data_IF_608125699492
#
_entry.id   IF_608125699492
#
_cell.length_a   1.000
_cell.length_b   1.000
_cell.length_c   1.000
_cell.angle_alpha   90.00
_cell.angle_beta   90.00
_cell.angle_gamma   90.00
#
_symmetry.space_group_name_H-M   'P 1'
#
loop_
_entity.id
_entity.type
_entity.pdbx_description
1 polymer ?
#
# COMPACT_ATOMS: atom_id res chain seq x y z
N UNK A 1 -15.73 20.69 -3.71
CA UNK A 1 -15.07 19.73 -3.56
C UNK A 1 -14.67 19.15 -2.08
N UNK A 2 -15.14 17.92 -2.02
CA UNK A 2 -14.90 17.57 -1.14
C UNK A 2 -13.27 16.82 -0.60
N UNK A 3 -12.81 17.14 -0.19
CA UNK A 3 -11.94 16.77 1.01
C UNK A 3 -12.40 15.91 1.90
N UNK A 4 -12.48 14.43 1.29
CA UNK A 4 -12.41 13.23 2.08
C UNK A 4 -11.37 12.65 2.87
N UNK A 5 -10.97 13.14 4.09
CA UNK A 5 -10.34 12.89 4.82
C UNK A 5 -9.67 11.62 4.23
N UNK A 6 -8.01 11.79 4.29
CA UNK A 6 -7.16 10.35 3.79
C UNK A 6 -7.76 8.91 3.51
N UNK A 7 -8.77 8.68 3.28
CA UNK A 7 -8.86 7.04 3.15
C UNK A 7 -7.25 6.34 2.84
N UNK A 8 -6.88 5.79 3.31
CA UNK A 8 -5.67 4.95 2.87
C UNK A 8 -5.84 4.81 1.54
N UNK A 9 -5.29 5.07 0.64
CA UNK A 9 -5.36 5.46 -0.83
C UNK A 9 -4.77 4.00 -1.29
N UNK A 10 -4.78 3.23 -1.31
CA UNK A 10 -3.97 1.80 -1.84
C UNK A 10 -2.89 1.64 -3.13
N UNK A 11 -3.15 3.25 -3.96
CA UNK A 11 -2.47 3.68 -4.86
C UNK A 11 -1.21 4.95 -3.92
N UNK A 12 -1.52 5.36 -3.10
CA UNK A 12 -0.28 6.06 -2.57
C UNK A 12 0.16 5.40 -1.18
N UNK A 13 -0.20 4.49 -1.13
CA UNK A 13 0.71 3.54 -0.13
C UNK A 13 1.81 2.39 -0.83
N UNK A 14 1.41 1.85 -2.00
CA UNK A 14 2.28 1.82 -2.66
C UNK A 14 2.99 2.51 -3.67
N UNK A 15 3.01 3.86 -3.06
CA UNK A 15 3.94 4.78 -4.10
C UNK A 15 3.39 5.02 -5.32
N UNK A 16 2.02 4.44 -5.90
CA UNK A 16 1.74 4.29 -7.13
C UNK A 16 0.86 5.16 -7.40
N UNK A 17 0.31 5.36 -9.21
CA UNK A 17 -0.71 6.07 -9.62
C UNK A 17 -1.72 4.84 -10.06
N UNK A 18 -3.15 5.60 -9.69
CA UNK A 18 -4.32 4.79 -10.08
C UNK A 18 -3.78 4.15 -11.84
N UNK A 19 -3.41 5.08 -12.76
CA UNK A 19 -2.87 4.51 -13.90
C UNK A 19 -1.54 3.29 -13.76
N UNK A 20 -0.88 3.20 -12.78
CA UNK A 20 -0.10 1.80 -12.48
C UNK A 20 -0.84 0.46 -13.15
N UNK A 21 -0.30 -0.13 -13.97
CA UNK A 21 -0.50 -1.44 -13.90
C UNK A 21 -0.16 -2.34 -12.92
N UNK A 22 -0.93 -3.66 -13.14
CA UNK A 22 -0.44 -5.05 -12.22
C UNK A 22 0.99 -4.86 -11.92
N UNK A 23 1.93 -4.91 -13.09
CA UNK A 23 3.22 -5.28 -12.80
C UNK A 23 3.75 -4.49 -12.56
N UNK A 24 3.87 -2.88 -12.18
CA UNK A 24 4.53 -2.07 -11.29
C UNK A 24 3.80 -2.06 -9.81
N UNK A 25 2.87 -2.01 -10.03
CA UNK A 25 2.36 -2.48 -8.27
C UNK A 25 2.94 -2.96 -7.97
N UNK A 26 3.23 -4.68 -8.41
CA UNK A 26 4.14 -5.79 -7.28
C UNK A 26 5.52 -5.47 -7.54
N UNK A 27 5.81 -4.45 -8.30
CA UNK A 27 7.43 -4.56 -8.20
C UNK A 27 7.71 -3.30 -7.15
N UNK A 28 6.51 -2.38 -6.91
CA UNK A 28 6.48 -1.65 -5.73
C UNK A 28 6.20 -1.93 -4.49
N UNK A 29 5.17 -2.79 -4.48
CA UNK A 29 5.14 -3.80 -3.23
C UNK A 29 6.29 -4.75 -2.97
N UNK A 30 6.88 -5.25 -3.76
CA UNK A 30 8.54 -6.33 -3.35
C UNK A 30 9.36 -5.37 -3.03
N UNK A 31 8.96 -4.37 -3.27
CA UNK A 31 10.54 -3.32 -3.00
C UNK A 31 10.17 -2.78 -1.52
N UNK A 32 8.84 -2.32 -1.37
CA UNK A 32 7.96 -1.76 -0.14
C UNK A 32 8.56 -2.99 1.06
N UNK A 33 7.56 -4.32 0.66
CA UNK A 33 7.56 -5.07 1.88
C UNK A 33 9.11 -5.57 2.06
N UNK A 34 10.42 -5.42 1.23
CA UNK A 34 11.42 -5.89 1.59
C UNK A 34 11.90 -4.78 2.62
N UNK A 35 11.90 -3.32 2.50
CA UNK A 35 12.19 -2.42 2.94
C UNK A 35 12.22 -2.40 4.39
N UNK A 36 10.52 -2.43 4.56
CA UNK A 36 9.90 -2.24 5.70
C UNK A 36 9.31 -3.56 6.92
N UNK A 37 10.17 -4.28 6.55
CA UNK A 37 9.87 -5.98 6.65
C UNK A 37 10.78 -6.11 8.33
N UNK A 38 10.30 -6.39 9.15
CA UNK A 38 9.93 -6.76 10.48
C UNK A 38 11.83 -7.18 10.72
N UNK A 39 11.91 -8.42 10.11
CA UNK A 39 13.35 -9.29 9.92
C UNK A 39 14.17 -8.24 9.76
N UNK A 40 14.23 -6.73 8.69
CA UNK A 40 15.20 -6.06 8.57
C UNK A 40 15.65 -4.88 9.52
N UNK A 41 15.00 -4.75 10.52
CA UNK A 41 14.74 -3.89 11.78
C UNK A 41 15.85 -4.94 13.15
N UNK A 42 17.19 -3.57 12.86
CA UNK A 42 17.93 -4.23 14.04
C UNK A 42 17.68 -4.26 15.49
N UNK A 43 17.64 -4.94 16.23
CA UNK A 43 17.05 -5.05 17.35
C UNK A 43 17.35 -3.79 18.47
N UNK A 44 18.34 -3.34 18.25
CA UNK A 44 18.60 -1.76 18.55
C UNK A 44 17.67 -0.59 18.08
N UNK A 45 16.66 -0.78 17.05
CA UNK A 45 16.06 -0.04 16.67
C UNK A 45 15.19 0.83 17.28
N UNK A 46 15.08 2.10 16.93
CA UNK A 46 13.57 2.60 18.81
C UNK A 46 12.30 1.78 18.06
N UNK A 47 11.66 1.55 19.06
CA UNK A 47 10.41 0.94 18.67
C UNK A 47 9.42 2.10 18.17
N UNK A 48 9.75 3.28 18.22
CA UNK A 48 9.05 4.11 17.20
C UNK A 48 9.30 4.04 15.95
N UNK A 49 10.64 3.16 15.26
CA UNK A 49 11.12 2.98 14.12
C UNK A 49 10.43 1.36 13.52
N UNK A 50 10.31 0.60 14.85
CA UNK A 50 9.35 -0.56 14.58
C UNK A 50 7.97 -0.28 14.61
N UNK A 51 7.31 0.22 15.32
CA UNK A 51 5.97 0.43 15.04
C UNK A 51 5.15 0.82 13.60
N UNK A 52 6.22 2.19 12.87
CA UNK A 52 6.34 2.87 11.67
C UNK A 52 6.60 2.11 10.76
N UNK A 53 7.38 1.09 11.00
CA UNK A 53 7.02 -0.36 9.73
C UNK A 53 6.78 -1.19 9.51
N UNK A 54 5.80 -1.68 10.56
CA UNK A 54 4.58 -2.78 10.79
C UNK A 54 3.49 -1.46 10.21
N UNK A 55 3.37 -0.58 10.53
CA UNK A 55 2.05 0.27 9.85
C UNK A 55 2.03 0.09 8.36
N UNK A 56 3.69 1.11 8.07
CA UNK A 56 3.45 1.00 6.75
C UNK A 56 3.41 -0.32 6.15
N UNK A 57 3.66 -1.80 6.29
CA UNK A 57 4.29 -2.69 6.27
C UNK A 57 2.28 -3.18 5.97
N UNK A 58 1.33 -2.86 6.88
CA UNK A 58 0.55 -3.35 7.11
C UNK A 58 -0.31 -2.06 5.53
N UNK A 59 -0.41 -1.19 5.64
CA UNK A 59 -0.96 -0.34 4.40
C UNK A 59 -0.53 -0.65 3.35
N UNK A 60 0.72 -1.21 3.02
CA UNK A 60 1.27 -1.93 1.57
C UNK A 60 0.77 -3.63 1.41
N UNK A 61 0.56 -3.87 2.38
CA UNK A 61 -0.32 -5.38 2.57
C UNK A 61 -1.72 -5.05 2.03
N UNK A 62 -2.30 -4.07 2.39
CA UNK A 62 -3.78 -3.78 2.56
C UNK A 62 -4.06 -3.65 1.13
N UNK A 63 -2.75 -3.12 0.52
CA UNK A 63 -3.00 -2.05 -0.75
C UNK A 63 -2.94 -3.08 -1.53
N UNK A 64 -1.90 -4.13 -1.06
CA UNK A 64 -1.44 -5.13 -2.01
C UNK A 64 -3.04 -5.87 -2.52
N UNK A 65 -3.50 -6.14 -1.43
CA UNK A 65 -4.89 -6.89 -1.64
C UNK A 65 -5.44 -6.70 -2.41
N UNK A 66 -6.10 -5.14 -2.58
CA UNK A 66 -6.75 -4.41 -3.28
C UNK A 66 -6.25 -4.54 -4.78
N UNK A 67 -5.40 -4.06 -5.30
CA UNK A 67 -4.43 -4.01 -6.22
C UNK A 67 -3.93 -5.13 -7.16
N UNK A 68 -3.66 -5.65 -6.58
CA UNK A 68 -2.64 -6.85 -6.56
C UNK A 68 -3.37 -8.00 -7.62
N UNK A 69 -4.69 -7.95 -7.55
CA UNK A 69 -5.61 -8.73 -8.40
C UNK A 69 -6.62 -7.99 -9.08
N UNK A 70 -6.44 -8.00 -10.60
CA UNK A 70 -7.15 -7.74 -11.60
C UNK A 70 -8.88 -7.19 -11.14
N UNK A 71 -9.10 -8.57 -10.73
CA UNK A 71 -10.63 -8.38 -10.34
C UNK A 71 -11.00 -7.49 -8.77
N UNK A 72 -10.24 -7.49 -7.97
CA UNK A 72 -10.29 -6.84 -7.05
C UNK A 72 -9.91 -5.00 -6.83
N UNK A 73 -8.61 -5.00 -8.36
CA UNK A 73 -8.54 -3.27 -8.57
C UNK A 73 -9.56 -3.00 -9.60
N UNK A 74 -10.64 -3.87 -10.19
CA UNK A 74 -11.16 -3.41 -10.88
C UNK A 74 -13.02 -3.00 -9.97
N UNK A 75 -13.11 -4.08 -9.47
CA UNK A 75 -13.68 -3.91 -8.51
C UNK A 75 -13.84 -2.75 -7.17
N UNK A 76 -12.78 -2.12 -7.27
CA UNK A 76 -12.29 -0.73 -6.05
C UNK A 76 -12.64 0.47 -7.22
N UNK A 77 -12.12 0.02 -8.20
CA UNK A 77 -12.08 1.51 -8.92
C UNK A 77 -13.28 1.35 -9.50
N UNK A 78 -14.15 0.64 -9.26
CA UNK A 78 -16.02 0.86 -9.89
C UNK A 78 -16.68 1.35 -8.63
N UNK A 79 -15.79 0.63 -7.73
CA UNK A 79 -16.43 1.41 -6.53
C UNK A 79 -16.18 2.83 -6.26
N UNK A 80 -15.35 3.15 -6.24
CA UNK A 80 -14.65 4.69 -6.38
C UNK A 80 -15.16 5.70 -7.25
N UNK A 81 -15.53 4.95 -8.52
CA UNK A 81 -16.03 5.80 -9.39
C UNK A 81 -17.25 6.33 -9.28
N UNK A 82 -18.09 5.47 -8.69
CA UNK A 82 -19.93 5.25 -8.63
C UNK A 82 -20.21 6.30 -6.85
N UNK A 83 -19.11 6.84 -6.82
CA UNK A 83 -19.90 7.62 -5.55
C UNK A 83 -19.60 9.21 -6.20
#
# INVERSE_FOLDING_TARGET
MAARAPRPDPYGALGAGPSAGAAELRRRYRRLVRTYHPDRQSADAPAEAVEECVRKFIEIDQAWKILGHEETKKEYDLLRLGS
#
